data_IF_778932046748
#
_entry.id   IF_778932046748
#
_cell.length_a   1.000
_cell.length_b   1.000
_cell.length_c   1.000
_cell.angle_alpha   90.00
_cell.angle_beta   90.00
_cell.angle_gamma   90.00
#
_symmetry.space_group_name_H-M   'P 1'
#
loop_
_entity.id
_entity.type
_entity.pdbx_description
1 polymer ?
#
# COMPACT_ATOMS: atom_id res chain seq x y z
N UNK A 1 14.42 -17.74 -26.56
CA UNK A 1 13.03 -17.56 -26.57
C UNK A 1 12.42 -19.16 -27.72
N UNK A 2 12.07 -19.61 -26.75
CA UNK A 2 11.20 -21.27 -27.69
C UNK A 2 10.32 -21.06 -28.60
N UNK A 3 10.59 -21.51 -29.71
CA UNK A 3 9.40 -21.32 -30.59
C UNK A 3 8.62 -22.66 -31.03
N UNK A 4 7.47 -22.89 -30.95
CA UNK A 4 6.44 -23.67 -31.13
C UNK A 4 5.61 -23.51 -32.73
N UNK A 5 5.70 -24.87 -33.06
CA UNK A 5 4.42 -24.12 -34.44
C UNK A 5 2.83 -25.00 -33.63
N UNK A 6 1.79 -24.12 -33.96
CA UNK A 6 0.85 -24.24 -33.60
C UNK A 6 -0.28 -25.62 -34.41
N UNK A 7 -0.74 -26.39 -34.01
CA UNK A 7 -1.61 -27.54 -34.50
C UNK A 7 -2.86 -27.27 -34.67
N UNK A 8 -3.47 -27.58 -35.90
CA UNK A 8 -5.33 -27.79 -35.65
C UNK A 8 -5.74 -28.95 -35.60
N UNK A 9 -6.20 -29.45 -34.49
CA UNK A 9 -6.97 -30.65 -34.54
C UNK A 9 -8.33 -30.87 -34.52
N UNK A 10 -8.90 -31.55 -35.12
CA UNK A 10 -10.76 -31.55 -35.14
C UNK A 10 -10.97 -30.66 -35.72
N UNK A 11 -10.24 -29.72 -36.59
CA UNK A 11 -11.11 -28.39 -37.20
C UNK A 11 -11.09 -27.30 -36.53
N UNK A 12 -11.39 -27.45 -34.74
CA UNK A 12 -11.45 -26.34 -34.43
C UNK A 12 -10.24 -26.06 -33.18
N UNK A 13 -9.72 -26.80 -33.06
CA UNK A 13 -9.21 -27.07 -31.59
C UNK A 13 -7.91 -26.51 -31.98
N UNK A 14 -6.68 -25.30 -31.42
CA UNK A 14 -5.42 -25.11 -31.67
C UNK A 14 -5.10 -25.52 -30.56
N UNK A 15 -3.81 -26.30 -30.78
CA UNK A 15 -2.99 -26.90 -29.92
C UNK A 15 -1.44 -26.98 -30.10
N UNK A 16 -0.77 -26.30 -28.73
CA UNK A 16 0.63 -26.27 -28.77
C UNK A 16 1.57 -27.25 -27.50
N UNK A 17 2.71 -27.46 -28.16
CA UNK A 17 3.49 -28.53 -27.09
C UNK A 17 4.06 -27.93 -26.33
N UNK A 18 3.91 -28.23 -25.06
CA UNK A 18 4.41 -27.76 -23.66
C UNK A 18 6.19 -28.07 -23.77
N UNK A 19 7.23 -26.99 -23.14
CA UNK A 19 8.52 -27.34 -22.98
C UNK A 19 8.44 -28.81 -22.31
N UNK A 20 9.17 -29.99 -22.68
CA UNK A 20 9.34 -30.98 -22.18
C UNK A 20 10.07 -30.69 -20.76
N UNK A 21 10.82 -30.29 -20.38
CA UNK A 21 11.85 -30.22 -19.31
C UNK A 21 11.17 -28.78 -18.38
N UNK A 22 10.56 -28.23 -18.72
CA UNK A 22 9.13 -27.15 -17.99
C UNK A 22 8.23 -28.16 -17.41
N UNK A 23 7.33 -28.86 -17.86
CA UNK A 23 6.74 -29.94 -17.68
C UNK A 23 7.17 -30.83 -16.79
N UNK A 24 8.09 -31.11 -16.84
CA UNK A 24 8.59 -32.16 -15.92
C UNK A 24 9.19 -31.28 -14.58
N UNK A 25 9.72 -30.27 -14.44
CA UNK A 25 10.45 -29.49 -13.18
C UNK A 25 8.55 -29.24 -12.74
N UNK A 26 7.90 -29.15 -13.46
CA UNK A 26 6.45 -28.62 -12.36
C UNK A 26 5.45 -30.03 -12.40
N UNK A 27 6.14 -30.54 -12.56
CA UNK A 27 5.50 -32.24 -12.30
C UNK A 27 4.28 -32.52 -12.97
N UNK A 28 4.02 -31.87 -14.43
CA UNK A 28 2.97 -31.99 -14.95
C UNK A 28 2.95 -33.42 -16.03
N UNK A 29 1.64 -34.63 -16.04
CA UNK A 29 2.10 -35.59 -16.01
C UNK A 29 0.15 -35.34 -17.43
N UNK A 30 0.39 -36.19 -17.97
CA UNK A 30 -1.12 -36.79 -19.21
C UNK A 30 -1.72 -36.59 -17.90
N UNK A 31 -2.98 -35.67 -18.13
CA UNK A 31 -4.45 -35.42 -17.39
C UNK A 31 -4.24 -34.47 -16.65
N UNK A 32 -2.75 -33.91 -16.31
CA UNK A 32 -2.90 -32.37 -15.53
C UNK A 32 -3.75 -31.89 -15.98
N UNK A 33 -4.63 -30.96 -15.20
CA UNK A 33 -4.67 -29.36 -15.64
C UNK A 33 -3.69 -28.25 -15.43
N UNK A 34 -4.37 -27.41 -16.53
CA UNK A 34 -3.36 -25.99 -16.71
C UNK A 34 -4.61 -25.04 -16.81
N UNK A 35 -4.10 -24.04 -15.67
CA UNK A 35 -4.71 -22.82 -16.01
C UNK A 35 -4.24 -22.29 -16.69
N UNK A 36 -5.31 -21.13 -17.66
CA UNK A 36 -4.57 -20.54 -18.67
C UNK A 36 -4.98 -19.02 -18.32
N UNK A 37 -4.38 -18.04 -18.23
CA UNK A 37 -4.74 -16.99 -18.13
C UNK A 37 -4.26 -15.75 -19.31
N UNK A 38 -5.17 -14.82 -20.01
CA UNK A 38 -4.84 -13.94 -20.77
C UNK A 38 -4.70 -12.95 -20.28
N UNK A 39 -3.03 -12.54 -20.62
CA UNK A 39 -2.72 -11.07 -20.55
C UNK A 39 -2.19 -10.16 -21.55
N UNK A 40 -3.71 -9.27 -22.39
CA UNK A 40 -3.23 -8.87 -23.51
C UNK A 40 -3.07 -9.85 -24.76
N UNK A 41 -1.82 -9.28 -25.22
CA UNK A 41 -1.23 -10.24 -26.61
C UNK A 41 -0.64 -11.62 -26.29
N UNK A 42 -0.65 -12.46 -24.61
CA UNK A 42 0.02 -13.64 -24.38
C UNK A 42 -0.57 -14.32 -23.59
N UNK A 43 -0.91 -15.50 -23.84
CA UNK A 43 -1.25 -16.48 -22.49
C UNK A 43 -0.19 -16.98 -21.94
N UNK A 44 -0.29 -16.83 -20.25
CA UNK A 44 0.46 -17.30 -18.98
C UNK A 44 -0.56 -18.38 -19.25
N UNK A 45 0.39 -19.77 -19.03
CA UNK A 45 0.58 -20.98 -18.59
C UNK A 45 0.92 -21.28 -17.02
N UNK A 46 -0.47 -21.51 -16.23
CA UNK A 46 -0.06 -22.17 -14.92
C UNK A 46 -0.22 -23.52 -14.52
N UNK A 47 0.50 -24.31 -14.24
CA UNK A 47 0.20 -25.73 -12.95
C UNK A 47 -1.45 -25.44 -12.45
N UNK A 48 -2.70 -25.92 -12.02
CA UNK A 48 -3.36 -26.14 -11.59
C UNK A 48 -3.67 -26.86 -10.59
N UNK A 49 -3.92 -26.81 -9.75
CA UNK A 49 -3.73 -25.21 -9.05
C UNK A 49 -2.80 -24.82 -8.66
N UNK A 50 -2.95 -23.24 -9.07
CA UNK A 50 -1.55 -22.76 -8.44
C UNK A 50 -0.55 -23.10 -7.50
N UNK A 51 0.53 -23.71 -7.80
CA UNK A 51 1.15 -23.56 -6.81
C UNK A 51 1.28 -22.24 -5.48
N UNK A 52 0.70 -22.46 -4.78
CA UNK A 52 1.09 -21.32 -3.61
C UNK A 52 2.61 -21.93 -3.07
N UNK A 53 2.80 -20.60 -2.58
CA UNK A 53 4.11 -20.87 -1.29
C UNK A 53 3.72 -21.19 -0.21
N UNK A 54 3.02 -22.06 0.46
CA UNK A 54 2.76 -22.75 0.97
C UNK A 54 3.58 -22.40 2.65
N UNK A 55 4.35 -22.75 2.57
CA UNK A 55 5.09 -22.88 3.93
C UNK A 55 6.51 -22.96 4.04
N UNK A 56 6.91 -22.32 4.73
CA UNK A 56 8.66 -21.62 5.14
C UNK A 56 9.47 -21.69 6.73
N UNK A 57 10.19 -22.79 6.60
CA UNK A 57 10.41 -22.45 8.09
C UNK A 57 11.80 -22.02 8.56
N UNK A 58 11.72 -21.45 9.46
CA UNK A 58 13.19 -20.25 9.60
C UNK A 58 13.24 -20.41 11.28
N UNK A 59 14.58 -20.27 11.70
CA UNK A 59 15.73 -20.30 12.79
C UNK A 59 14.98 -19.16 13.30
N UNK A 60 15.30 -18.91 14.73
CA UNK A 60 15.02 -17.90 15.94
C UNK A 60 16.49 -16.73 15.30
N UNK A 61 16.13 -15.55 15.43
CA UNK A 61 17.51 -14.82 15.90
C UNK A 61 17.53 -14.08 17.09
N UNK A 62 18.97 -13.88 16.94
CA UNK A 62 19.29 -13.52 18.63
C UNK A 62 18.44 -11.54 18.30
N UNK A 63 17.87 -11.16 17.41
CA UNK A 63 18.02 -9.53 17.20
C UNK A 63 16.14 -9.88 16.36
N UNK A 64 15.23 -9.72 17.56
CA UNK A 64 13.61 -9.36 17.45
C UNK A 64 13.68 -9.03 16.49
N UNK A 65 13.57 -7.59 16.26
CA UNK A 65 13.34 -6.46 15.23
C UNK A 65 14.33 -7.19 13.72
N UNK A 66 15.17 -7.87 13.56
CA UNK A 66 16.10 -8.64 12.37
C UNK A 66 15.13 -9.91 11.97
N UNK A 67 14.52 -10.66 12.79
CA UNK A 67 13.34 -11.94 12.63
C UNK A 67 12.36 -11.31 12.07
N UNK A 68 11.57 -10.03 13.17
CA UNK A 68 10.24 -9.30 11.95
C UNK A 68 10.13 -8.90 10.64
N UNK A 69 11.56 -8.10 10.27
CA UNK A 69 12.25 -7.74 9.05
C UNK A 69 12.34 -8.99 8.08
N UNK A 70 12.52 -9.68 8.80
CA UNK A 70 12.70 -10.84 7.96
C UNK A 70 11.17 -12.02 7.58
N UNK A 71 10.33 -11.61 8.66
CA UNK A 71 9.17 -12.23 8.18
C UNK A 71 8.01 -11.23 7.67
N UNK A 72 8.11 -9.91 7.65
CA UNK A 72 7.33 -9.07 6.86
C UNK A 72 8.30 -9.64 4.97
N UNK A 73 9.46 -9.89 5.40
CA UNK A 73 10.13 -10.15 3.90
C UNK A 73 9.34 -11.51 3.37
N UNK A 74 9.32 -12.64 4.00
CA UNK A 74 8.70 -13.57 3.35
C UNK A 74 7.10 -13.64 3.24
N UNK A 75 6.39 -13.09 4.52
CA UNK A 75 5.00 -12.12 3.83
C UNK A 75 4.84 -11.85 2.22
N UNK A 76 5.70 -10.58 2.13
CA UNK A 76 5.75 -9.70 1.28
C UNK A 76 6.20 -10.85 -0.05
N UNK A 77 7.45 -11.90 -0.44
CA UNK A 77 7.06 -12.72 -1.04
C UNK A 77 6.22 -14.29 -1.54
N UNK A 78 4.94 -14.12 -0.45
CA UNK A 78 3.64 -14.93 -0.48
C UNK A 78 3.63 -16.11 -0.02
N UNK A 79 4.64 -16.18 1.00
CA UNK A 79 4.54 -17.66 1.88
C UNK A 79 2.93 -17.26 3.11
N UNK A 80 2.23 -18.03 2.65
CA UNK A 80 0.84 -18.48 3.80
C UNK A 80 1.22 -18.94 5.17
N UNK A 81 2.07 -20.03 5.12
CA UNK A 81 2.46 -20.11 6.70
C UNK A 81 4.34 -19.67 6.54
N UNK A 82 4.11 -19.34 7.85
CA UNK A 82 5.88 -19.24 8.36
C UNK A 82 5.96 -19.41 9.79
N UNK A 83 6.79 -20.67 9.88
CA UNK A 83 7.45 -21.33 10.96
C UNK A 83 8.69 -20.83 11.80
N UNK A 84 8.36 -20.07 12.72
CA UNK A 84 9.73 -20.01 13.65
C UNK A 84 10.39 -20.89 14.73
N UNK A 85 11.41 -21.17 14.31
CA UNK A 85 11.56 -22.41 15.36
C UNK A 85 13.29 -22.24 15.98
N UNK A 86 13.01 -22.80 17.17
CA UNK A 86 14.40 -22.42 18.04
C UNK A 86 14.53 -24.04 18.40
N UNK A 87 15.81 -24.08 18.40
CA UNK A 87 16.32 -25.08 19.84
C UNK A 87 16.43 -25.27 20.73
N UNK A 88 15.32 -23.72 21.26
CA UNK A 88 15.51 -23.98 22.97
C UNK A 88 14.06 -23.38 23.16
N UNK A 89 13.75 -23.23 24.02
CA UNK A 89 12.93 -22.14 24.86
C UNK A 89 12.59 -20.94 23.96
N UNK A 90 11.51 -20.41 23.11
CA UNK A 90 11.58 -18.79 22.25
C UNK A 90 11.33 -17.76 24.11
N UNK A 91 12.54 -17.02 24.11
CA UNK A 91 12.24 -16.57 25.06
C UNK A 91 10.74 -15.38 25.27
N UNK A 92 10.22 -14.96 26.57
CA UNK A 92 8.92 -14.33 26.66
C UNK A 92 9.04 -13.30 25.90
N UNK A 93 9.87 -12.08 26.00
CA UNK A 93 9.80 -11.27 25.46
C UNK A 93 9.97 -11.22 24.03
N UNK A 94 10.85 -11.95 23.15
CA UNK A 94 11.04 -12.10 21.90
C UNK A 94 9.60 -12.46 21.54
N UNK A 95 8.38 -13.33 21.97
CA UNK A 95 7.24 -13.94 21.43
C UNK A 95 6.20 -13.31 21.77
N UNK A 96 5.83 -12.41 22.62
CA UNK A 96 5.28 -11.24 23.00
C UNK A 96 5.36 -10.33 21.98
N UNK A 97 6.49 -9.93 21.65
CA UNK A 97 6.98 -8.63 20.47
C UNK A 97 6.60 -8.93 19.09
N UNK A 98 6.87 -10.42 18.79
CA UNK A 98 6.75 -10.47 17.61
C UNK A 98 5.18 -10.85 17.25
N UNK A 99 4.39 -11.88 18.21
CA UNK A 99 2.75 -11.41 18.48
C UNK A 99 2.10 -9.80 18.21
N UNK A 100 2.73 -9.33 18.89
CA UNK A 100 2.28 -7.65 18.85
C UNK A 100 2.28 -7.27 17.40
N UNK A 101 3.78 -7.22 16.98
CA UNK A 101 4.24 -6.95 15.32
C UNK A 101 3.48 -7.43 14.81
N UNK A 102 3.27 -8.69 14.50
CA UNK A 102 2.21 -9.25 13.32
C UNK A 102 1.39 -9.04 13.72
N UNK A 103 0.18 -8.41 14.38
CA UNK A 103 -1.20 -8.02 14.97
C UNK A 103 -1.08 -6.70 14.12
N UNK A 104 -0.09 -6.05 14.30
CA UNK A 104 -0.05 -4.56 14.03
C UNK A 104 0.39 -4.52 12.69
N UNK A 105 1.48 -4.75 12.34
CA UNK A 105 1.95 -5.05 10.71
C UNK A 105 1.68 -6.10 9.84
N UNK A 106 0.71 -6.97 9.62
CA UNK A 106 0.74 -8.10 9.32
C UNK A 106 -1.18 -8.19 8.76
N UNK A 107 -1.74 -7.53 7.79
CA UNK A 107 -3.05 -7.84 7.91
C UNK A 107 -3.41 -9.27 7.57
N UNK A 108 -4.06 -9.72 8.32
CA UNK A 108 -4.79 -11.46 7.61
C UNK A 108 -3.78 -12.41 8.46
N UNK A 109 -3.32 -12.18 9.23
CA UNK A 109 -2.12 -12.67 9.57
C UNK A 109 -2.35 -13.37 11.16
N UNK A 110 -2.44 -14.65 11.27
CA UNK A 110 -2.71 -15.13 13.11
C UNK A 110 -1.62 -16.09 13.43
N UNK A 111 -1.09 -16.12 14.35
CA UNK A 111 -0.46 -17.13 15.16
C UNK A 111 -1.32 -18.27 15.52
N UNK A 112 -1.84 -19.00 14.40
CA UNK A 112 -2.16 -20.44 14.70
C UNK A 112 -1.54 -21.38 15.43
N UNK A 113 0.23 -21.98 15.85
CA UNK A 113 0.70 -22.70 16.85
C UNK A 113 1.36 -21.59 17.67
N UNK A 114 1.23 -21.84 18.64
CA UNK A 114 2.07 -21.10 19.54
C UNK A 114 2.94 -22.18 21.01
N UNK A 115 4.00 -22.90 20.54
CA UNK A 115 5.11 -23.94 21.05
C UNK A 115 5.85 -23.56 21.82
N UNK A 116 6.85 -24.14 22.86
CA UNK A 116 7.67 -23.75 23.41
C UNK A 116 8.75 -23.58 22.60
N UNK A 117 9.17 -24.15 21.71
CA UNK A 117 10.28 -24.08 20.77
C UNK A 117 9.47 -23.36 18.94
N UNK A 118 8.84 -23.08 19.10
CA UNK A 118 8.03 -22.39 17.69
C UNK A 118 7.03 -22.07 17.65
N UNK A 119 7.02 -21.02 16.85
CA UNK A 119 6.00 -19.96 16.49
C UNK A 119 5.24 -20.20 14.98
N UNK A 120 3.68 -20.76 14.74
CA UNK A 120 3.89 -21.03 13.16
C UNK A 120 2.85 -19.40 12.93
N UNK A 121 3.13 -18.73 11.95
CA UNK A 121 2.22 -17.13 11.67
C UNK A 121 1.27 -18.16 10.33
N UNK A 122 0.17 -17.68 9.93
CA UNK A 122 -0.82 -18.10 9.11
C UNK A 122 -1.33 -16.73 7.88
N UNK A 123 -1.24 -16.53 7.43
CA UNK A 123 -1.98 -15.48 6.07
C UNK A 123 -3.24 -16.32 6.29
N UNK A 124 -4.42 -15.78 6.57
CA UNK A 124 -6.35 -16.62 6.43
C UNK A 124 -6.59 -15.47 5.77
N UNK A 125 -6.50 -13.80 5.29
CA UNK A 125 -6.90 -13.38 4.34
C UNK A 125 -6.54 -13.59 2.88
N UNK A 126 -7.67 -13.94 2.24
CA UNK A 126 -7.89 -14.12 1.44
C UNK A 126 -8.04 -13.05 -0.05
N UNK A 127 -7.15 -12.35 -1.18
CA UNK A 127 -7.46 -11.75 -2.32
C UNK A 127 -8.92 -11.40 -2.87
N UNK A 128 -9.57 -12.55 -2.63
CA UNK A 128 -11.50 -12.31 -3.21
C UNK A 128 -12.08 -12.21 -1.72
N UNK A 129 -11.33 -11.76 -0.75
CA UNK A 129 -12.23 -11.14 0.35
C UNK A 129 -11.97 -9.65 0.20
N UNK A 130 -10.62 -9.33 0.29
CA UNK A 130 -10.28 -8.00 -0.07
C UNK A 130 -9.24 -7.80 -1.09
N UNK A 131 -9.75 -6.81 -2.03
CA UNK A 131 -9.00 -6.93 -3.42
C UNK A 131 -7.72 -5.85 -2.98
N UNK A 132 -6.71 -5.71 -4.36
CA UNK A 132 -6.44 -4.28 -3.76
C UNK A 132 -7.13 -2.73 -4.14
N UNK A 133 -7.77 -2.94 -5.01
CA UNK A 133 -8.92 -2.16 -4.92
C UNK A 133 -9.23 -1.16 -3.40
N UNK A 134 -10.24 -2.60 -2.73
CA UNK A 134 -10.64 -2.26 -1.64
C UNK A 134 -9.82 -2.11 -0.51
N UNK A 135 -8.43 -2.73 -0.56
CA UNK A 135 -7.50 -2.35 0.34
C UNK A 135 -6.78 -0.97 0.31
N UNK A 136 -6.43 -0.28 -1.05
CA UNK A 136 -6.19 0.69 -1.58
C UNK A 136 -7.60 1.88 -0.81
N UNK A 137 -8.30 1.60 -1.38
CA UNK A 137 -10.23 2.64 -0.98
C UNK A 137 -9.87 3.00 0.83
N UNK A 138 -9.98 2.14 1.40
CA UNK A 138 -9.38 2.12 2.81
C UNK A 138 -8.13 2.51 3.00
N UNK A 139 -7.24 2.11 2.84
CA UNK A 139 -6.13 3.46 3.34
C UNK A 139 -6.27 4.78 2.92
N UNK A 140 -7.04 5.39 2.03
CA UNK A 140 -7.34 6.77 1.44
C UNK A 140 -8.57 6.98 2.14
N UNK A 141 -9.09 6.17 3.25
CA UNK A 141 -10.70 6.60 3.88
C UNK A 141 -9.47 6.74 5.32
N UNK A 142 -9.05 6.03 5.60
CA UNK A 142 -8.14 6.06 6.87
C UNK A 142 -6.99 7.15 7.06
N UNK A 143 -6.21 7.33 5.77
CA UNK A 143 -5.57 8.95 5.65
C UNK A 143 -6.46 9.78 5.30
N UNK A 144 -7.56 10.39 5.13
CA UNK A 144 -8.55 11.18 5.06
C UNK A 144 -8.69 11.81 6.30
N UNK A 145 -8.47 10.78 6.90
CA UNK A 145 -9.26 11.29 8.48
C UNK A 145 -7.91 11.38 9.33
N UNK A 146 -7.03 10.83 9.38
CA UNK A 146 -5.73 11.62 9.35
C UNK A 146 -5.54 12.71 9.28
N UNK A 147 -5.48 13.06 8.45
CA UNK A 147 -5.47 14.54 7.65
C UNK A 147 -6.48 15.78 8.59
N UNK A 148 -7.92 15.43 8.84
CA UNK A 148 -8.40 16.39 9.14
C UNK A 148 -8.32 16.41 10.46
N UNK A 149 -8.43 15.23 11.43
CA UNK A 149 -7.76 15.00 12.36
C UNK A 149 -6.46 16.27 12.90
N UNK A 150 -5.53 15.98 12.31
CA UNK A 150 -4.10 16.48 12.60
C UNK A 150 -4.50 17.87 12.32
N UNK A 151 -5.14 18.31 11.85
CA UNK A 151 -5.34 19.94 11.44
C UNK A 151 -6.54 20.48 12.29
N UNK A 152 -7.09 19.71 13.32
CA UNK A 152 -7.58 19.93 14.50
C UNK A 152 -6.89 19.88 15.58
N UNK A 153 -5.61 18.69 15.53
CA UNK A 153 -4.62 18.91 16.71
C UNK A 153 -3.73 20.52 16.45
N UNK A 154 -3.58 20.78 15.51
CA UNK A 154 -2.93 21.92 14.90
C UNK A 154 -4.09 23.43 15.67
N UNK A 155 -5.13 22.91 15.52
CA UNK A 155 -5.84 24.45 15.72
C UNK A 155 -6.55 24.47 17.22
N UNK A 156 -6.43 22.94 17.87
CA UNK A 156 -6.56 22.81 19.38
C UNK A 156 -5.66 22.77 20.20
N UNK A 157 -4.36 22.57 19.36
CA UNK A 157 -3.28 21.79 20.43
C UNK A 157 -4.00 20.32 21.06
N UNK A 158 -4.24 19.77 20.34
CA UNK A 158 -5.46 18.38 21.20
C UNK A 158 -4.30 17.38 21.34
N UNK A 159 -3.93 17.07 22.65
CA UNK A 159 -2.64 15.51 22.53
C UNK A 159 -3.19 14.40 22.77
N UNK A 160 -4.55 14.12 22.95
CA UNK A 160 -5.03 12.97 22.93
C UNK A 160 -5.31 12.37 21.33
N UNK A 161 -5.70 13.48 20.38
CA UNK A 161 -5.67 13.12 19.04
C UNK A 161 -4.81 13.13 18.51
N UNK A 162 -3.58 13.76 18.48
CA UNK A 162 -2.48 14.01 18.07
C UNK A 162 -2.00 12.72 18.11
N UNK A 163 -2.57 12.08 19.47
CA UNK A 163 -1.85 10.57 20.02
C UNK A 163 -2.59 9.05 19.32
N UNK A 164 -3.72 9.81 18.77
CA UNK A 164 -4.28 8.84 17.74
C UNK A 164 -4.41 8.88 16.73
N UNK A 165 -3.93 10.17 16.00
CA UNK A 165 -3.55 10.24 14.41
C UNK A 165 -2.20 9.52 14.04
N UNK A 166 -1.39 9.41 15.24
CA UNK A 166 -0.07 8.81 15.26
C UNK A 166 -0.09 7.21 15.19
N UNK A 167 -0.90 6.63 16.08
CA UNK A 167 -1.83 4.84 16.17
C UNK A 167 -1.98 4.84 14.38
N UNK A 168 -3.04 5.51 14.51
CA UNK A 168 -3.59 4.75 13.01
C UNK A 168 -2.80 4.58 12.00
N UNK A 169 -2.10 5.36 11.61
CA UNK A 169 -0.63 4.94 10.44
C UNK A 169 -0.10 3.66 10.62
N UNK A 170 -0.38 3.17 11.58
CA UNK A 170 0.18 1.74 11.63
C UNK A 170 -1.35 0.76 10.75
N UNK A 171 -2.47 1.39 10.59
CA UNK A 171 -3.27 0.82 9.90
C UNK A 171 -2.98 0.84 8.34
N UNK A 172 -3.08 2.43 8.14
CA UNK A 172 -2.29 2.89 6.46
C UNK A 172 -0.92 1.65 6.07
N UNK A 173 -0.23 1.44 6.75
CA UNK A 173 1.15 0.92 6.94
C UNK A 173 0.61 -0.86 6.82
N UNK A 174 0.17 -1.04 7.60
CA UNK A 174 -0.77 -2.72 7.52
C UNK A 174 -1.28 -2.80 6.39
N UNK A 175 -2.24 -2.17 5.79
CA UNK A 175 -3.14 -2.49 4.31
C UNK A 175 -2.03 -2.25 3.48
N UNK A 176 -0.84 -1.33 3.11
CA UNK A 176 0.43 -0.91 2.54
C UNK A 176 1.25 -2.28 1.66
N UNK A 177 1.29 -2.81 2.92
CA UNK A 177 2.24 -4.20 2.95
C UNK A 177 1.02 -5.21 2.28
N UNK A 178 -0.18 -5.57 2.72
CA UNK A 178 -0.64 -6.63 1.98
C UNK A 178 -0.84 -5.99 0.77
N UNK A 179 -1.40 -4.78 0.09
CA UNK A 179 -1.58 -4.60 -1.22
C UNK A 179 -0.20 -5.14 -1.49
N UNK A 180 1.60 -4.78 -1.24
CA UNK A 180 2.07 -5.11 -1.96
C UNK A 180 2.65 -6.50 -2.06
N UNK A 181 2.36 -7.29 -0.97
CA UNK A 181 1.74 -9.09 -1.33
C UNK A 181 1.02 -9.45 -2.07
N UNK A 182 -0.18 -8.68 -2.33
CA UNK A 182 -0.69 -9.22 -3.39
C UNK A 182 -0.48 -8.95 -4.67
N UNK A 183 0.09 -7.62 -5.21
CA UNK A 183 0.91 -7.31 -6.31
C UNK A 183 2.19 -8.09 -6.72
N UNK A 184 2.94 -8.51 -5.57
CA UNK A 184 4.25 -9.47 -5.62
C UNK A 184 3.75 -10.96 -5.82
N UNK A 185 2.92 -11.05 -5.92
CA UNK A 185 2.22 -12.09 -5.75
C UNK A 185 1.83 -12.59 -7.08
N UNK A 186 0.57 -11.84 -7.58
CA UNK A 186 0.04 -11.59 -9.08
C UNK A 186 1.43 -11.49 -10.03
N UNK A 187 1.99 -10.80 -9.91
CA UNK A 187 3.68 -10.50 -10.53
C UNK A 187 3.97 -11.72 -11.19
N UNK A 188 4.66 -12.61 -9.33
CA UNK A 188 5.60 -13.91 -10.02
C UNK A 188 4.72 -15.26 -9.83
N UNK A 189 3.06 -15.46 -10.33
CA UNK A 189 2.33 -16.64 -9.95
C UNK A 189 1.23 -16.39 -10.96
N UNK A 190 1.23 -15.20 -11.73
CA UNK A 190 -0.19 -14.88 -12.16
C UNK A 190 -1.16 -14.48 -11.31
N UNK A 191 -2.47 -14.48 -12.34
CA UNK A 191 -3.97 -14.36 -10.89
C UNK A 191 -4.07 -12.97 -10.97
N UNK A 192 -3.52 -12.09 -11.72
CA UNK A 192 -4.00 -10.67 -11.31
C UNK A 192 -5.43 -10.25 -11.55
N UNK A 193 -6.26 -10.89 -11.93
CA UNK A 193 -7.97 -10.52 -12.09
C UNK A 193 -7.83 -11.33 -10.53
N UNK A 194 -7.69 -12.00 -9.99
CA UNK A 194 -7.95 -12.82 -8.76
C UNK A 194 -7.66 -11.14 -7.43
N UNK A 195 -6.65 -10.28 -7.84
CA UNK A 195 -6.74 -9.02 -7.13
C UNK A 195 -7.44 -8.12 -7.21
N UNK A 196 -8.09 -8.28 -8.19
CA UNK A 196 -8.85 -7.23 -8.82
C UNK A 196 -8.36 -6.21 -10.28
N UNK A 197 -7.44 -6.84 -10.60
CA UNK A 197 -6.62 -6.09 -11.55
C UNK A 197 -6.84 -6.54 -13.11
N UNK A 198 -5.88 -5.82 -13.96
CA UNK A 198 -6.77 -6.07 -15.32
C UNK A 198 -5.41 -6.48 -16.09
N UNK A 199 -4.18 -5.81 -15.66
CA UNK A 199 -2.94 -6.53 -16.46
C UNK A 199 -1.69 -6.12 -15.32
N UNK A 200 -0.60 -6.14 -15.69
CA UNK A 200 0.76 -6.23 -15.28
C UNK A 200 1.37 -4.72 -14.94
N UNK A 201 0.94 -3.74 -15.75
CA UNK A 201 1.39 -2.12 -15.91
C UNK A 201 0.44 -2.13 -14.76
N UNK A 202 -0.87 -2.59 -14.05
CA UNK A 202 -1.49 -1.99 -13.41
C UNK A 202 -0.99 -1.99 -11.88
N UNK A 203 -0.31 -3.06 -11.68
CA UNK A 203 0.46 -3.43 -10.74
C UNK A 203 1.77 -2.15 -10.12
N UNK A 204 2.16 -1.91 -11.41
CA UNK A 204 3.30 -0.50 -10.90
C UNK A 204 2.41 0.79 -10.84
N UNK A 205 1.42 0.96 -11.12
CA UNK A 205 0.81 2.21 -10.44
C UNK A 205 0.08 1.75 -9.22
N UNK A 206 -0.56 0.81 -9.18
CA UNK A 206 -1.04 0.52 -7.83
C UNK A 206 0.38 0.54 -6.38
N UNK A 207 1.36 0.17 -7.19
CA UNK A 207 3.01 -0.01 -5.93
C UNK A 207 2.92 1.50 -5.58
N UNK A 208 3.18 2.67 -6.72
CA UNK A 208 2.87 3.74 -6.24
C UNK A 208 1.92 4.96 -5.27
N UNK A 209 0.80 4.28 -6.07
CA UNK A 209 -0.32 4.59 -5.56
C UNK A 209 -0.27 4.52 -3.87
N UNK A 210 0.00 3.35 -3.65
CA UNK A 210 0.28 2.30 -2.52
C UNK A 210 1.26 3.48 -1.45
N UNK A 211 2.40 4.12 -1.80
CA UNK A 211 3.57 4.68 -1.63
C UNK A 211 2.69 6.00 -1.08
N UNK A 212 2.71 6.79 -2.14
CA UNK A 212 2.01 8.09 -2.01
C UNK A 212 0.82 8.45 -1.26
N UNK A 213 0.04 7.01 -0.99
CA UNK A 213 -0.88 7.12 0.52
C UNK A 213 -0.31 7.12 1.51
N UNK A 214 0.87 6.14 1.76
CA UNK A 214 1.60 6.12 3.22
C UNK A 214 2.08 7.18 3.52
N UNK A 215 3.01 8.03 2.15
CA UNK A 215 3.73 9.03 2.27
C UNK A 215 2.97 10.14 3.10
N UNK A 216 1.53 10.27 2.38
CA UNK A 216 0.36 11.53 2.85
C UNK A 216 -0.07 10.86 4.39
N UNK A 217 0.41 9.92 4.61
CA UNK A 217 -0.44 9.74 5.96
C UNK A 217 0.99 9.92 6.96
N UNK A 218 2.62 9.67 6.94
CA UNK A 218 3.16 10.32 7.41
C UNK A 218 3.48 11.18 7.58
N UNK A 219 2.72 12.68 6.87
CA UNK A 219 2.52 13.87 6.49
C UNK A 219 1.61 14.30 7.83
N UNK A 220 0.40 13.00 7.74
CA UNK A 220 -0.51 13.89 8.89
C UNK A 220 0.25 13.63 10.59
N UNK A 221 0.59 12.46 10.74
CA UNK A 221 1.59 12.07 11.66
C UNK A 221 2.87 13.26 11.92
N UNK A 222 3.04 13.32 10.87
CA UNK A 222 4.16 14.63 11.27
C UNK A 222 3.57 15.96 11.79
N UNK A 223 2.10 16.02 11.10
CA UNK A 223 1.93 17.53 11.40
C UNK A 223 1.02 17.47 13.01
N UNK A 224 0.63 16.24 13.60
CA UNK A 224 -0.05 15.61 14.75
C UNK A 224 1.52 15.93 15.28
N UNK A 225 2.60 15.38 14.96
CA UNK A 225 4.00 15.39 16.36
C UNK A 225 3.88 17.03 16.80
N UNK A 226 4.25 17.83 15.35
CA UNK A 226 3.98 19.15 15.45
C UNK A 226 3.33 20.15 15.94
N UNK A 227 1.96 19.83 16.10
CA UNK A 227 1.07 20.23 16.92
C UNK A 227 1.20 20.40 18.46
N UNK A 228 2.02 18.94 19.04
CA UNK A 228 2.39 19.17 20.40
C UNK A 228 3.27 19.98 20.82
N UNK A 229 3.86 20.32 19.66
CA UNK A 229 5.42 20.83 19.96
C UNK A 229 4.84 22.67 20.41
N UNK A 230 3.62 23.24 19.66
CA UNK A 230 3.31 24.52 20.09
C UNK A 230 2.42 24.94 21.60
N UNK A 231 3.12 25.71 22.00
CA UNK A 231 2.69 26.02 23.54
C UNK A 231 1.32 26.55 23.38
N UNK A 232 0.77 27.69 22.59
CA UNK A 232 -0.57 28.08 22.12
C UNK A 232 -1.21 27.77 21.49
N UNK A 233 -2.51 28.02 20.97
CA UNK A 233 -3.37 27.82 19.75
C UNK A 233 -2.82 28.55 18.70
N UNK A 234 -2.96 28.24 17.55
CA UNK A 234 -2.50 29.42 16.55
C UNK A 234 -3.20 30.74 16.15
N UNK A 235 -2.78 31.73 16.04
CA UNK A 235 -3.64 33.05 16.14
C UNK A 235 -5.05 32.79 15.00
N UNK A 236 -5.97 33.21 15.37
CA UNK A 236 -7.11 33.28 14.23
C UNK A 236 -6.54 33.68 12.63
N UNK A 237 -5.69 34.49 12.54
CA UNK A 237 -5.50 35.13 11.02
C UNK A 237 -4.24 33.51 10.05
N UNK A 238 -3.41 33.26 11.49
CA UNK A 238 -2.86 32.36 10.77
C UNK A 238 -3.28 31.18 10.59
N UNK A 239 -4.25 30.65 11.57
CA UNK A 239 -5.06 29.66 11.47
C UNK A 239 -6.44 29.28 10.10
N UNK A 240 -6.85 30.58 9.75
CA UNK A 240 -7.32 31.09 8.19
C UNK A 240 -6.61 30.25 7.50
N UNK A 241 -4.95 30.86 7.23
CA UNK A 241 -4.38 31.01 5.74
C UNK A 241 -4.79 29.30 6.10
N UNK A 242 -3.48 28.71 7.24
CA UNK A 242 -3.66 27.27 7.23
C UNK A 242 -5.12 26.65 7.09
N UNK A 243 -6.44 26.41 7.26
CA UNK A 243 -7.26 25.90 7.08
C UNK A 243 -7.31 26.06 5.76
N UNK A 244 -7.18 27.36 4.91
CA UNK A 244 -7.40 27.24 3.06
C UNK A 244 -6.16 26.53 2.45
N UNK A 245 -4.78 26.27 3.00
CA UNK A 245 -3.75 25.33 2.77
C UNK A 245 -4.29 23.61 2.70
N UNK A 246 -4.76 23.42 4.15
CA UNK A 246 -5.15 22.09 4.30
C UNK A 246 -6.33 21.60 3.91
N UNK A 247 -7.50 22.48 3.31
CA UNK A 247 -8.52 22.36 2.53
C UNK A 247 -8.52 21.73 1.21
N UNK A 248 -7.36 23.01 0.65
CA UNK A 248 -6.90 22.57 -0.94
C UNK A 248 -6.67 21.23 -1.29
N UNK A 249 -5.06 21.18 0.23
CA UNK A 249 -4.65 19.70 -0.04
C UNK A 249 -5.30 18.64 0.22
N UNK A 250 -6.76 18.50 1.23
CA UNK A 250 -7.45 17.43 1.40
C UNK A 250 -7.95 17.32 0.42
N UNK A 251 -8.45 18.16 -0.58
CA UNK A 251 -9.39 18.18 -1.54
C UNK A 251 -8.84 17.44 -2.99
N UNK A 252 -7.51 17.98 -3.21
CA UNK A 252 -6.41 17.45 -4.18
C UNK A 252 -6.62 15.95 -4.04
N UNK A 253 -6.15 15.46 -2.66
CA UNK A 253 -6.12 13.99 -2.14
C UNK A 253 -7.65 13.29 -2.49
N UNK A 254 -8.64 13.88 -1.92
CA UNK A 254 -10.52 13.61 -2.35
C UNK A 254 -9.97 13.35 -3.93
N UNK A 255 -10.17 14.10 -5.03
CA UNK A 255 -9.92 14.45 -5.78
C UNK A 255 -9.25 13.10 -7.03
N UNK A 256 -8.10 13.18 -6.32
CA UNK A 256 -6.81 11.67 -6.97
C UNK A 256 -7.29 10.74 -6.50
N UNK A 257 -8.56 10.52 -5.23
CA UNK A 257 -8.57 8.60 -4.86
C UNK A 257 -9.87 8.94 -5.56
N UNK A 258 -10.69 9.70 -5.86
CA UNK A 258 -11.82 9.49 -6.63
C UNK A 258 -11.93 8.74 -7.58
N UNK A 259 -10.65 9.81 -8.76
CA UNK A 259 -10.34 9.67 -10.23
C UNK A 259 -9.86 8.24 -9.82
N UNK A 260 -8.92 7.59 -8.84
CA UNK A 260 -8.54 6.20 -8.69
C UNK A 260 -9.77 5.22 -8.80
N UNK A 261 -10.38 5.54 -7.91
CA UNK A 261 -11.52 4.65 -8.15
C UNK A 261 -12.61 4.12 -9.01
N UNK A 262 -13.36 5.72 -10.02
CA UNK A 262 -13.64 5.57 -10.82
C UNK A 262 -13.06 5.50 -12.03
N UNK A 263 -11.63 5.24 -12.38
CA UNK A 263 -10.78 5.14 -13.53
C UNK A 263 -10.94 6.11 -14.21
N UNK A 264 -11.14 7.41 -13.63
CA UNK A 264 -11.91 8.88 -14.65
C UNK A 264 -10.16 9.78 -14.85
N UNK A 265 -10.37 9.68 -16.23
CA UNK A 265 -9.06 10.41 -17.07
C UNK A 265 -9.01 11.95 -16.68
N UNK A 266 -10.45 12.46 -16.45
CA UNK A 266 -10.83 14.15 -16.43
C UNK A 266 -10.43 14.23 -15.26
N UNK A 267 -11.28 13.89 -13.80
CA UNK A 267 -11.05 14.22 -13.04
C UNK A 267 -9.15 13.95 -12.63
N UNK A 268 -8.53 13.41 -13.54
CA UNK A 268 -7.11 13.51 -12.85
C UNK A 268 -6.35 14.16 -13.53
N UNK A 269 -6.65 14.85 -14.46
CA UNK A 269 -6.59 15.91 -15.44
C UNK A 269 -6.23 17.44 -14.12
N UNK A 270 -7.82 17.16 -13.30
CA UNK A 270 -7.64 18.45 -13.40
C UNK A 270 -6.90 18.51 -11.78
N UNK A 271 -6.45 17.56 -11.11
CA UNK A 271 -6.00 17.34 -10.15
C UNK A 271 -4.21 18.32 -9.84
N UNK A 272 -3.84 17.47 -11.63
CA UNK A 272 -2.74 17.95 -12.57
C UNK A 272 -2.42 19.10 -11.99
N UNK A 273 -3.16 19.90 -12.72
CA UNK A 273 -3.60 21.40 -13.37
C UNK A 273 -4.12 22.34 -11.99
N UNK A 274 -4.41 21.81 -11.22
CA UNK A 274 -4.69 22.51 -9.60
C UNK A 274 -3.01 22.57 -9.24
N UNK A 275 -2.21 21.68 -8.75
CA UNK A 275 -0.96 21.56 -8.48
C UNK A 275 -0.37 23.11 -8.03
N UNK A 276 -0.12 23.68 -9.34
CA UNK A 276 0.22 25.07 -9.28
C UNK A 276 -0.24 26.48 -8.62
N UNK A 277 -1.54 26.07 -7.46
CA UNK A 277 -2.13 27.04 -6.54
C UNK A 277 -1.68 26.52 -5.24
N UNK A 278 -1.13 25.55 -4.86
CA UNK A 278 -0.41 25.41 -3.62
C UNK A 278 0.74 26.30 -3.35
N UNK A 279 1.44 26.79 -4.47
CA UNK A 279 2.81 27.25 -3.85
C UNK A 279 2.35 28.76 -3.39
N UNK A 280 1.27 29.33 -4.15
CA UNK A 280 0.75 30.82 -3.46
C UNK A 280 -0.03 30.51 -1.99
N UNK A 281 -0.38 29.66 -1.67
CA UNK A 281 -0.85 28.94 -0.35
C UNK A 281 0.08 28.95 0.80
N UNK A 282 1.05 28.02 0.76
CA UNK A 282 1.91 28.07 1.16
C UNK A 282 2.76 29.23 1.20
N UNK A 283 3.08 30.09 0.70
CA UNK A 283 4.11 31.17 0.66
C UNK A 283 2.71 32.31 1.67
N UNK A 284 1.76 32.40 1.47
CA UNK A 284 0.69 32.95 2.11
C UNK A 284 0.77 33.06 3.76
N UNK A 285 1.17 31.37 3.83
CA UNK A 285 1.10 30.45 5.45
C UNK A 285 2.25 31.17 5.82
N UNK A 286 3.21 30.65 5.07
CA UNK A 286 5.17 30.75 5.75
C UNK A 286 5.37 32.71 5.90
N UNK A 287 4.83 33.24 5.56
CA UNK A 287 4.59 35.08 5.39
C UNK A 287 3.64 35.22 6.81
N UNK A 288 2.61 34.77 7.26
CA UNK A 288 2.16 35.24 8.03
C UNK A 288 2.84 33.97 10.03
N UNK A 289 3.41 33.01 9.62
CA UNK A 289 4.68 31.81 10.54
C UNK A 289 5.87 33.07 11.60
N UNK A 290 6.25 33.41 9.64
CA UNK A 290 7.55 34.57 10.09
C UNK A 290 7.21 35.75 11.13
N UNK A 291 5.76 35.98 11.34
CA UNK A 291 5.13 36.65 12.55
C UNK A 291 5.44 36.47 13.86
N UNK A 292 5.87 35.13 14.03
CA UNK A 292 5.47 34.29 15.19
C UNK A 292 6.86 34.29 16.39
N UNK A 293 6.78 33.43 17.56
CA UNK A 293 8.10 33.25 18.38
C UNK A 293 9.17 32.45 17.25
N UNK A 294 10.26 32.40 17.60
CA UNK A 294 11.25 31.14 16.88
C UNK A 294 10.87 29.83 17.32
N UNK A 295 10.10 29.61 18.68
CA UNK A 295 10.06 28.46 18.81
C UNK A 295 8.65 27.84 18.19
N UNK A 296 7.67 28.45 17.84
CA UNK A 296 6.85 28.22 17.07
C UNK A 296 6.77 28.22 15.46
N UNK A 297 8.10 29.00 14.94
CA UNK A 297 8.10 28.43 13.69
C UNK A 297 8.60 27.66 13.10
N UNK A 298 9.42 27.06 13.55
CA UNK A 298 9.50 25.29 13.51
C UNK A 298 8.65 24.20 13.16
N UNK A 299 7.99 24.40 14.31
CA UNK A 299 6.52 23.35 14.10
C UNK A 299 6.12 23.43 13.05
N UNK A 300 5.59 24.71 13.05
CA UNK A 300 4.39 25.37 11.90
C UNK A 300 4.69 25.50 10.87
N UNK A 301 5.93 25.76 10.10
CA UNK A 301 6.82 25.24 9.03
C UNK A 301 6.80 23.93 8.67
N UNK A 302 7.18 22.95 9.14
CA UNK A 302 6.96 20.90 9.05
C UNK A 302 5.81 21.01 8.80
N UNK A 303 4.52 21.90 9.53
CA UNK A 303 2.87 21.76 9.07
C UNK A 303 2.54 21.91 7.69
N UNK A 304 2.91 22.90 7.65
CA UNK A 304 2.94 23.60 5.92
C UNK A 304 3.86 23.10 5.00
N UNK A 305 4.89 22.32 5.23
CA UNK A 305 5.50 21.67 4.31
C UNK A 305 4.75 20.22 4.34
N UNK A 306 4.22 19.96 5.16
CA UNK A 306 3.54 18.32 5.29
C UNK A 306 1.99 18.80 4.22
N UNK A 307 1.56 19.94 4.82
CA UNK A 307 0.32 20.06 3.93
C UNK A 307 0.62 20.20 2.53
N UNK A 308 1.68 20.96 1.64
CA UNK A 308 2.65 20.96 0.63
C UNK A 308 2.36 19.62 -0.40
N UNK A 309 3.08 19.00 1.15
CA UNK A 309 3.54 17.41 0.51
C UNK A 309 2.20 16.67 -0.02
N UNK A 310 1.47 16.89 0.85
CA UNK A 310 0.11 16.03 0.69
C UNK A 310 -0.33 16.44 -0.78
N UNK A 311 -0.48 17.72 -1.06
CA UNK A 311 -1.19 18.24 -2.75
C UNK A 311 -0.21 17.54 -3.71
N UNK A 312 1.12 17.47 -3.69
CA UNK A 312 2.43 17.06 -4.26
C UNK A 312 2.23 15.21 -4.63
N UNK A 313 1.94 14.44 -3.59
CA UNK A 313 1.86 12.90 -3.62
C UNK A 313 0.29 12.63 -4.58
N UNK A 314 -1.10 13.70 -4.20
CA UNK A 314 -2.04 13.32 -4.72
C UNK A 314 -1.53 13.54 -5.96
N UNK A 315 -0.92 14.60 -6.61
CA UNK A 315 -0.85 14.85 -8.16
C UNK A 315 -0.16 13.50 -8.64
N UNK A 316 1.15 12.98 -8.01
CA UNK A 316 1.57 11.21 -8.01
C UNK A 316 0.31 10.45 -8.45
N UNK A 317 -0.55 10.55 -7.29
CA UNK A 317 -1.74 9.75 -7.80
C UNK A 317 -2.34 9.70 -8.96
N UNK A 318 -2.68 10.93 -9.35
CA UNK A 318 -3.55 11.50 -10.65
C UNK A 318 -2.52 11.10 -11.13
N UNK A 319 -1.22 11.22 -11.90
CA UNK A 319 -0.73 10.90 -12.50
C UNK A 319 -0.47 9.53 -12.99
N UNK A 320 -0.92 8.26 -11.95
CA UNK A 320 -1.23 6.95 -11.94
C UNK A 320 -2.28 6.24 -12.88
N UNK A 321 -3.14 7.87 -12.60
CA UNK A 321 -5.04 7.10 -13.13
C UNK A 321 -4.77 8.11 -14.27
N UNK A 322 -4.27 8.59 -14.92
CA UNK A 322 -3.63 8.89 -16.49
C UNK A 322 -2.73 7.44 -16.99
N UNK A 323 -1.86 7.25 -16.41
CA UNK A 323 -0.99 5.59 -16.98
C UNK A 323 -2.27 4.36 -16.95
N UNK A 324 -3.20 4.51 -16.16
CA UNK A 324 -4.32 3.37 -15.96
C UNK A 324 -5.26 3.26 -17.02
N UNK A 325 -5.86 4.44 -17.84
CA UNK A 325 -6.86 5.15 -18.30
C UNK A 325 -6.47 5.42 -19.79
N UNK A 326 -5.06 6.13 -20.03
CA UNK A 326 -5.34 6.63 -21.49
C UNK A 326 -6.05 5.70 -22.40
N UNK A 327 -5.50 4.45 -22.09
CA UNK A 327 -5.69 3.85 -23.60
C UNK A 327 -7.31 3.43 -23.75
N UNK A 328 -7.71 3.88 -22.70
CA UNK A 328 -9.19 3.59 -22.88
C UNK A 328 -9.78 4.83 -23.46
N UNK A 329 -9.01 5.75 -23.22
CA UNK A 329 -9.49 7.20 -24.09
C UNK A 329 -9.35 7.65 -25.65
N UNK A 330 -7.90 6.56 -26.25
CA UNK A 330 -7.77 6.73 -27.25
C UNK A 330 -8.44 5.90 -28.07
N UNK A 331 -9.02 4.97 -27.25
CA UNK A 331 -9.66 3.58 -28.43
C UNK A 331 -11.24 3.62 -28.19
N UNK A 332 -11.68 5.18 -27.54
CA UNK A 332 -13.48 4.94 -28.04
C UNK A 332 -13.59 6.19 -29.19
#
# INVERSE_FOLDING_TARGET
MLKRKVQLTGGSTFIVSLPKKWAIQRGIKAGTEIGIEELGDSLLLLPFPPSEKEKVEIPIEDNPEALARKVVALYLVGFNTIRIRSENRIPSDVREFLKNFIKEKLAGTEVIEDLPSSLTLRVLLSPTELSVRDAVRRMGMVTRTMLEDALICVKEVNRTLAEDVIKRDDEVDRFGIYVIRLLKSAASNGGIRRIGLQNLRDCLGYRVTVKSIERIADHAVLMAKNSLLLKNRPLPSLMEKLERLAGFSLSMFELAMNALEREDYDTAEKVIEEEGKVESLVAESIDAILERTPQEIAPLRIIVESLRRVAEYSTDIAEVVLNLTVTKTIGG
#
